data_IF_065852732258
#
_entry.id   IF_065852732258
#
_cell.length_a   1.000
_cell.length_b   1.000
_cell.length_c   1.000
_cell.angle_alpha   90.00
_cell.angle_beta   90.00
_cell.angle_gamma   90.00
#
_symmetry.space_group_name_H-M   'P 1'
#
loop_
_entity.id
_entity.type
_entity.pdbx_description
1 polymer ?
#
# COMPACT_ATOMS: atom_id res chain seq x y z
N UNK A 1 -6.89 2.83 22.36
CA UNK A 1 -5.81 4.25 21.40
C UNK A 1 -6.90 5.20 21.46
N UNK A 2 -6.83 6.44 22.02
CA UNK A 2 -7.51 7.69 21.77
C UNK A 2 -7.24 8.61 20.40
N UNK A 3 -8.44 8.28 19.79
CA UNK A 3 -8.90 9.06 18.18
C UNK A 3 -7.97 10.31 18.30
N UNK A 4 -7.02 10.70 17.55
CA UNK A 4 -6.60 12.23 17.17
C UNK A 4 -7.52 12.85 16.51
N UNK A 5 -7.68 13.97 17.29
CA UNK A 5 -8.50 15.37 16.21
C UNK A 5 -7.94 15.76 14.65
N UNK A 6 -8.53 16.28 14.14
CA UNK A 6 -7.81 16.78 12.68
C UNK A 6 -6.57 17.93 13.05
N UNK A 7 -6.65 18.65 13.71
CA UNK A 7 -5.86 19.63 14.36
C UNK A 7 -5.03 18.85 14.98
N UNK A 8 -4.47 17.86 15.70
CA UNK A 8 -3.63 17.16 16.21
C UNK A 8 -2.89 16.65 15.10
N UNK A 9 -3.65 15.82 13.82
CA UNK A 9 -3.45 15.30 12.58
C UNK A 9 -2.15 16.63 11.62
N UNK A 10 -3.18 17.41 11.51
CA UNK A 10 -2.12 18.39 10.88
C UNK A 10 -1.24 19.07 11.75
N UNK A 11 -0.72 19.37 13.04
CA UNK A 11 0.22 19.59 13.76
C UNK A 11 1.24 18.29 13.91
N UNK A 12 0.81 17.44 13.83
CA UNK A 12 2.13 16.05 13.57
C UNK A 12 2.67 16.20 12.01
N UNK A 13 1.69 16.39 11.01
CA UNK A 13 2.33 16.48 10.01
C UNK A 13 3.30 17.90 9.53
N UNK A 14 2.93 18.94 10.23
CA UNK A 14 3.25 20.13 10.29
C UNK A 14 4.90 20.14 11.28
N UNK A 15 5.27 19.17 11.96
CA UNK A 15 6.48 19.07 12.71
C UNK A 15 7.19 18.05 12.31
N UNK A 16 6.74 16.88 11.54
CA UNK A 16 7.74 15.82 10.52
C UNK A 16 8.15 16.78 9.39
N UNK A 17 9.11 17.47 9.57
CA UNK A 17 10.08 17.85 8.63
C UNK A 17 10.97 17.09 8.03
N UNK A 18 11.14 15.45 8.45
CA UNK A 18 11.84 14.89 7.47
C UNK A 18 10.77 14.09 6.43
N UNK A 19 9.62 14.10 6.88
CA UNK A 19 9.24 13.67 5.57
C UNK A 19 8.04 14.60 4.73
N UNK A 20 8.30 15.95 5.14
CA UNK A 20 8.23 16.94 4.41
C UNK A 20 9.56 16.83 3.42
N UNK A 21 10.63 17.35 3.89
CA UNK A 21 11.98 17.19 3.28
C UNK A 21 12.17 15.98 2.40
N UNK A 22 11.57 14.84 2.40
CA UNK A 22 11.39 13.81 1.21
C UNK A 22 10.69 13.82 0.47
N UNK A 23 9.16 14.40 0.52
CA UNK A 23 8.19 14.91 -0.23
C UNK A 23 8.92 16.09 -1.36
N UNK A 24 9.38 17.02 -0.89
CA UNK A 24 9.71 18.13 -1.78
C UNK A 24 10.78 17.96 -2.13
N UNK A 25 12.15 17.03 -2.14
CA UNK A 25 12.91 16.48 -2.71
C UNK A 25 12.62 15.61 -4.01
N UNK A 26 11.73 14.81 -3.43
CA UNK A 26 10.85 13.85 -4.97
C UNK A 26 10.23 14.52 -5.63
N UNK A 27 9.12 15.89 -5.18
CA UNK A 27 8.24 16.99 -6.10
C UNK A 27 9.00 17.31 -6.80
N UNK A 28 10.43 18.12 -6.36
CA UNK A 28 11.47 18.97 -7.47
C UNK A 28 12.60 18.02 -8.62
N UNK A 29 12.77 16.65 -8.29
CA UNK A 29 13.34 15.55 -9.09
C UNK A 29 12.22 15.19 -10.42
N UNK A 30 10.70 15.13 -9.65
CA UNK A 30 10.05 14.66 -10.96
C UNK A 30 10.09 15.87 -11.75
N UNK A 31 9.58 16.97 -11.12
CA UNK A 31 9.52 18.42 -11.95
C UNK A 31 10.44 18.21 -12.81
N UNK A 32 11.69 18.27 -12.75
CA UNK A 32 12.76 18.38 -13.42
C UNK A 32 12.81 17.64 -14.75
N UNK A 33 12.62 16.79 -14.10
CA UNK A 33 12.24 15.70 -14.87
C UNK A 33 11.15 15.65 -16.13
N UNK A 34 9.91 16.22 -15.88
CA UNK A 34 9.07 16.34 -16.69
C UNK A 34 9.37 17.59 -17.37
N UNK A 35 9.72 18.73 -16.80
CA UNK A 35 9.75 19.55 -17.62
C UNK A 35 10.79 19.51 -19.12
N UNK A 36 12.10 18.89 -18.30
CA UNK A 36 13.36 18.52 -19.29
C UNK A 36 12.73 17.43 -20.63
N UNK A 37 11.36 16.42 -20.25
CA UNK A 37 10.79 15.71 -21.45
C UNK A 37 9.96 16.60 -22.45
N UNK A 38 9.51 17.59 -21.73
CA UNK A 38 8.16 18.16 -22.38
C UNK A 38 8.92 19.00 -23.41
N UNK A 39 10.10 19.97 -22.88
CA UNK A 39 10.50 20.66 -23.41
C UNK A 39 11.33 19.82 -24.64
N UNK A 40 11.77 18.96 -24.50
CA UNK A 40 12.06 17.77 -25.49
C UNK A 40 11.22 17.11 -26.64
N UNK A 41 9.66 17.52 -26.90
CA UNK A 41 8.83 16.61 -27.18
C UNK A 41 8.70 15.40 -26.77
N UNK A 42 9.10 14.90 -25.85
CA UNK A 42 9.13 13.72 -25.76
C UNK A 42 7.93 13.25 -24.46
N UNK A 43 6.97 14.05 -23.99
CA UNK A 43 6.21 13.96 -23.24
C UNK A 43 4.92 14.88 -23.13
N UNK A 44 4.26 14.02 -24.00
CA UNK A 44 2.43 14.80 -23.21
C UNK A 44 1.84 14.90 -22.24
N UNK A 45 1.85 15.95 -21.71
CA UNK A 45 1.44 16.52 -20.45
C UNK A 45 -0.26 15.18 -20.07
N UNK A 46 -1.04 15.32 -20.89
CA UNK A 46 -2.12 15.04 -20.73
C UNK A 46 -2.79 13.40 -20.84
N UNK A 47 -1.44 12.97 -22.32
CA UNK A 47 -1.35 11.37 -21.95
C UNK A 47 -0.47 10.99 -20.71
N UNK A 48 0.81 11.46 -20.05
CA UNK A 48 1.27 11.36 -18.81
C UNK A 48 0.37 11.15 -17.84
N UNK A 49 -0.42 12.11 -17.77
CA UNK A 49 -1.27 12.09 -16.54
C UNK A 49 -2.69 11.00 -16.22
N UNK A 50 -2.92 10.72 -17.62
CA UNK A 50 -4.03 9.54 -17.35
C UNK A 50 -2.83 8.13 -17.55
N UNK A 51 -1.57 7.87 -17.64
CA UNK A 51 -0.74 7.06 -17.36
C UNK A 51 -0.76 6.85 -16.28
N UNK A 52 -0.40 7.75 -15.26
CA UNK A 52 -0.41 8.01 -14.01
C UNK A 52 -1.33 7.68 -12.96
N UNK A 53 -2.54 8.41 -13.28
CA UNK A 53 -3.70 7.99 -12.95
C UNK A 53 -4.47 5.73 -12.65
N UNK A 54 -3.83 5.44 -14.44
CA UNK A 54 -3.90 3.91 -13.90
C UNK A 54 -3.08 3.47 -13.28
N UNK A 55 -2.06 4.24 -13.21
CA UNK A 55 -1.08 3.00 -12.25
C UNK A 55 -1.19 3.62 -10.37
N UNK A 56 -2.05 4.66 -10.06
CA UNK A 56 -2.96 4.75 -8.77
C UNK A 56 -3.77 4.42 -8.61
N UNK A 57 -4.60 4.24 -9.11
CA UNK A 57 -5.92 3.00 -8.89
C UNK A 57 -5.77 2.07 -9.23
N UNK A 58 -4.55 1.36 -9.93
CA UNK A 58 -4.09 -0.13 -9.64
C UNK A 58 -3.46 -0.37 -8.64
N UNK A 59 -2.91 0.35 -7.50
CA UNK A 59 -2.18 0.52 -6.54
C UNK A 59 -3.22 0.32 -5.59
N UNK A 60 -4.39 1.24 -5.57
CA UNK A 60 -5.59 1.37 -4.51
C UNK A 60 -6.70 -0.55 -4.47
N UNK A 61 -6.28 -0.33 -5.67
CA UNK A 61 -6.95 -1.79 -6.01
C UNK A 61 -6.44 -3.14 -5.48
N UNK A 62 -4.79 -3.01 -5.62
CA UNK A 62 -3.69 -4.21 -5.08
C UNK A 62 -4.21 -4.34 -4.02
N UNK A 63 -4.13 -3.14 -3.10
CA UNK A 63 -3.98 -3.25 -1.87
C UNK A 63 -5.41 -4.44 -1.24
N UNK A 64 -5.97 -3.96 -1.78
CA UNK A 64 -7.30 -4.27 -1.32
C UNK A 64 -7.76 -6.00 -2.13
N UNK A 65 -7.38 -6.25 -3.20
CA UNK A 65 -6.78 -7.60 -3.97
C UNK A 65 -6.17 -8.85 -3.05
N UNK A 66 -4.83 -7.94 -2.48
CA UNK A 66 -3.68 -8.94 -1.54
C UNK A 66 -4.19 -9.08 -0.66
N UNK A 67 -5.07 -8.20 0.35
CA UNK A 67 -5.58 -8.81 1.50
C UNK A 67 -6.83 -9.85 1.22
N UNK A 68 -7.34 -9.46 0.04
CA UNK A 68 -8.81 -10.50 -0.02
C UNK A 68 -7.94 -12.14 -0.50
N UNK A 69 -7.22 -12.22 -1.42
CA UNK A 69 -6.50 -13.30 -2.04
C UNK A 69 -6.01 -13.91 -0.71
N UNK A 70 -5.42 -13.31 -0.09
CA UNK A 70 -4.43 -13.49 1.18
C UNK A 70 -5.48 -14.50 2.65
N UNK A 71 -6.45 -13.55 2.84
CA UNK A 71 -7.90 -14.25 3.43
C UNK A 71 -8.02 -15.23 2.95
N UNK A 72 -8.94 -15.70 1.51
CA UNK A 72 -9.24 -16.54 0.98
C UNK A 72 -8.50 -17.62 1.01
N UNK A 73 -6.94 -17.50 0.74
CA UNK A 73 -6.24 -18.82 0.49
C UNK A 73 -5.59 -19.25 2.15
N UNK A 74 -5.99 -18.57 3.42
CA UNK A 74 -6.07 -19.27 4.65
C UNK A 74 -6.99 -20.06 4.88
N UNK A 75 -8.49 -19.13 4.71
CA UNK A 75 -9.77 -20.04 4.71
C UNK A 75 -9.58 -21.31 3.97
N UNK A 76 -9.28 -21.64 2.83
CA UNK A 76 -9.22 -22.48 2.44
C UNK A 76 -8.53 -24.08 2.94
N UNK A 77 -7.41 -23.42 3.57
CA UNK A 77 -6.35 -24.68 4.00
C UNK A 77 -6.56 -24.94 5.44
N UNK A 78 -7.42 -23.53 6.19
CA UNK A 78 -8.03 -24.19 7.77
C UNK A 78 -8.92 -24.61 7.60
N UNK A 79 -10.19 -24.63 6.95
CA UNK A 79 -11.10 -25.84 6.46
C UNK A 79 -10.71 -26.97 6.26
N UNK A 80 -9.83 -27.17 5.64
CA UNK A 80 -9.29 -28.57 5.10
C UNK A 80 -8.88 -29.62 6.62
N UNK A 81 -7.78 -28.26 7.03
CA UNK A 81 -6.91 -29.27 8.33
C UNK A 81 -8.24 -29.21 9.60
N UNK A 82 -8.99 -28.27 9.75
CA UNK A 82 -10.27 -28.20 10.55
C UNK A 82 -11.32 -29.92 11.03
N UNK A 83 -11.62 -29.97 9.45
CA UNK A 83 -12.10 -31.16 9.20
C UNK A 83 -11.49 -32.78 9.36
N UNK A 84 -10.37 -31.97 9.02
CA UNK A 84 -9.39 -33.23 9.18
C UNK A 84 -8.98 -33.95 10.86
N UNK A 85 -8.66 -33.14 11.51
CA UNK A 85 -8.42 -32.88 12.78
C UNK A 85 -9.91 -33.36 13.62
N UNK A 86 -10.59 -32.70 13.26
CA UNK A 86 -12.20 -32.88 13.83
C UNK A 86 -12.77 -34.67 13.96
N UNK A 87 -12.49 -35.52 12.18
CA UNK A 87 -12.53 -36.80 12.31
C UNK A 87 -11.89 -37.86 13.18
N UNK A 88 -10.04 -37.29 13.13
CA UNK A 88 -9.54 -38.22 13.32
C UNK A 88 -9.30 -38.03 15.11
N UNK A 89 -9.23 -37.09 15.95
CA UNK A 89 -9.30 -36.52 17.00
C UNK A 89 -9.83 -36.98 17.91
N UNK A 90 -9.90 -38.03 19.26
CA UNK A 90 -10.81 -38.09 20.61
C UNK A 90 -9.95 -37.42 21.30
N UNK A 91 -9.41 -36.62 21.86
CA UNK A 91 -8.67 -35.55 22.98
C UNK A 91 -8.63 -34.07 22.62
N UNK A 92 -10.13 -33.28 22.40
CA UNK A 92 -10.64 -31.93 22.19
C UNK A 92 -9.52 -31.28 22.75
N UNK A 93 -8.45 -31.29 24.07
CA UNK A 93 -7.47 -30.09 24.58
C UNK A 93 -6.14 -29.77 23.45
N UNK A 94 -6.09 -31.92 23.24
CA UNK A 94 -4.65 -30.66 22.34
C UNK A 94 -4.68 -30.52 21.32
N UNK A 95 -6.48 -30.66 20.70
CA UNK A 95 -6.82 -30.06 19.68
C UNK A 95 -7.33 -28.74 19.13
N UNK A 96 -7.48 -27.92 20.57
CA UNK A 96 -7.86 -26.56 20.96
C UNK A 96 -6.29 -25.83 20.77
N UNK A 97 -5.13 -26.92 21.37
CA UNK A 97 -4.03 -26.26 21.19
C UNK A 97 -3.16 -25.99 19.96
N UNK A 98 -3.23 -27.04 19.59
CA UNK A 98 -2.68 -26.99 18.05
C UNK A 98 -3.48 -26.02 16.94
N UNK A 99 -4.75 -25.91 17.15
CA UNK A 99 -5.57 -24.50 16.53
C UNK A 99 -4.37 -23.79 16.75
N UNK A 100 -4.36 -22.92 18.40
CA UNK A 100 -4.19 -21.97 18.60
C UNK A 100 -2.82 -21.64 17.94
N UNK A 101 -1.84 -22.57 18.10
CA UNK A 101 -0.62 -22.53 17.47
C UNK A 101 -0.36 -22.39 16.36
N UNK A 102 -1.21 -22.96 14.96
CA UNK A 102 -1.34 -22.43 13.73
C UNK A 102 -1.91 -21.55 13.49
N UNK A 103 -2.74 -20.98 14.05
CA UNK A 103 -3.18 -19.76 13.97
C UNK A 103 -2.06 -18.53 14.46
N UNK A 104 -1.34 -18.76 15.49
CA UNK A 104 -0.43 -17.95 15.83
C UNK A 104 0.76 -17.88 14.82
N UNK A 105 0.89 -19.37 13.75
CA UNK A 105 2.13 -18.92 13.05
C UNK A 105 1.31 -18.63 12.04
N UNK A 106 0.32 -19.27 11.23
CA UNK A 106 -0.19 -18.23 10.43
C UNK A 106 0.48 -16.59 10.60
N UNK A 107 -0.51 -15.92 11.55
CA UNK A 107 -0.38 -14.51 12.12
C UNK A 107 0.89 -14.05 11.79
N UNK A 108 1.58 -14.98 11.90
CA UNK A 108 3.24 -14.38 12.45
C UNK A 108 3.83 -14.01 11.04
N UNK A 109 3.93 -15.10 10.06
CA UNK A 109 3.87 -14.97 8.22
C UNK A 109 3.06 -13.91 7.89
N UNK A 110 1.71 -14.27 8.03
CA UNK A 110 0.90 -12.53 7.51
C UNK A 110 1.38 -11.30 8.14
N UNK A 111 1.74 -11.38 9.33
CA UNK A 111 2.34 -9.69 9.32
C UNK A 111 3.66 -9.57 9.31
N UNK A 112 4.72 -10.07 8.97
CA UNK A 112 6.11 -9.86 8.37
C UNK A 112 5.90 -9.70 6.91
N UNK A 113 4.95 -10.63 5.69
CA UNK A 113 4.72 -10.08 4.41
C UNK A 113 4.03 -9.27 3.99
N UNK A 114 3.05 -9.09 5.20
CA UNK A 114 2.20 -7.68 4.61
C UNK A 114 3.29 -6.94 4.93
N UNK A 115 3.75 -6.56 5.93
CA UNK A 115 4.40 -5.20 6.55
C UNK A 115 5.89 -4.76 5.28
N UNK A 116 6.11 -5.45 4.09
CA UNK A 116 6.52 -5.35 3.00
C UNK A 116 6.52 -5.14 1.91
N UNK A 117 4.93 -5.52 1.49
CA UNK A 117 4.40 -5.77 0.41
C UNK A 117 3.23 -4.24 0.26
N UNK A 118 3.21 -4.31 1.88
CA UNK A 118 2.36 -2.56 1.86
C UNK A 118 3.26 -1.28 1.63
N UNK A 119 4.75 -1.75 2.12
CA UNK A 119 5.47 -0.06 2.45
C UNK A 119 6.16 -0.04 0.41
N UNK A 120 6.21 -0.93 0.27
CA UNK A 120 6.40 -1.26 -1.31
C UNK A 120 5.23 -0.34 -1.88
N UNK A 121 3.71 -0.91 -2.20
CA UNK A 121 2.92 -0.10 -2.46
C UNK A 121 2.51 0.72 -1.92
N UNK A 122 3.05 1.27 -0.78
CA UNK A 122 3.18 2.82 -0.19
C UNK A 122 3.68 3.64 -0.74
N UNK A 123 5.23 3.56 -1.30
CA UNK A 123 5.89 3.87 -1.97
C UNK A 123 5.67 4.21 -3.23
N UNK A 124 5.60 3.42 -3.97
CA UNK A 124 4.83 3.63 -5.34
C UNK A 124 3.24 4.31 -5.40
N UNK A 125 2.74 4.48 -4.72
CA UNK A 125 1.26 5.46 -4.41
C UNK A 125 1.87 6.39 -4.24
N UNK A 126 2.65 6.67 -3.23
CA UNK A 126 3.45 8.10 -2.86
C UNK A 126 3.76 8.60 -4.17
N UNK A 127 4.62 8.10 -4.66
CA UNK A 127 5.88 8.26 -5.94
C UNK A 127 4.43 8.71 -7.27
N UNK A 128 3.46 7.86 -7.33
CA UNK A 128 2.48 8.10 -8.39
C UNK A 128 1.55 9.80 -8.28
N UNK A 129 1.65 9.41 -7.00
CA UNK A 129 0.74 10.98 -6.05
C UNK A 129 1.36 12.11 -6.65
N UNK A 130 2.61 12.06 -6.22
CA UNK A 130 3.85 13.35 -6.41
C UNK A 130 3.55 13.68 -8.11
N UNK A 131 3.80 12.37 -8.63
CA UNK A 131 3.94 12.60 -10.16
C UNK A 131 2.45 13.47 -10.64
N UNK A 132 1.40 13.11 -10.27
CA UNK A 132 0.28 13.74 -10.99
C UNK A 132 0.23 15.05 -10.60
N UNK A 133 0.66 15.53 -8.82
CA UNK A 133 0.63 16.81 -9.03
C UNK A 133 1.45 17.69 -9.52
N UNK A 134 2.55 17.22 -9.79
CA UNK A 134 3.78 17.89 -10.74
C UNK A 134 3.09 18.04 -12.37
N UNK A 135 2.51 16.78 -12.42
CA UNK A 135 1.83 17.01 -13.98
C UNK A 135 0.63 18.66 -14.13
N UNK A 136 0.07 17.96 -13.09
CA UNK A 136 -1.34 19.39 -12.63
C UNK A 136 -0.80 20.43 -12.74
N UNK A 137 0.33 20.80 -12.03
CA UNK A 137 1.08 22.57 -11.19
C UNK A 137 1.39 22.63 -12.91
N UNK A 138 2.10 21.92 -13.79
CA UNK A 138 2.88 21.51 -15.11
C UNK A 138 1.70 22.10 -16.53
N UNK A 139 0.62 21.22 -16.25
CA UNK A 139 -0.53 21.79 -17.12
C UNK A 139 -0.76 23.38 -17.04
N UNK A 140 -1.24 23.80 -15.59
CA UNK A 140 -1.47 25.28 -14.90
C UNK A 140 -0.62 26.20 -15.73
N UNK A 141 0.58 25.69 -15.72
CA UNK A 141 2.04 26.57 -15.44
C UNK A 141 1.96 26.75 -17.35
N UNK A 142 1.86 25.80 -18.48
CA UNK A 142 2.05 25.75 -19.17
C UNK A 142 0.96 25.67 -20.37
N UNK A 143 -0.27 25.92 -20.07
CA UNK A 143 -1.32 25.88 -20.91
C UNK A 143 -2.24 26.70 -20.69
#
# INVERSE_FOLDING_TARGET
MKEKTIDEIHEEHMNDKNGRDIINDLYKKVYLKYISLIENYELDIREEMVFVESKLNKYNNELLNYYMNFFASILSGVCVAMITVFITSNDIKKLIFGFILLFLFVYLIIMKNSKYDIKEISNEKKYYSICLLVLNDLEEELL
#
